data_IF_603687860673
#
_entry.id   IF_603687860673
#
_cell.length_a   1.000
_cell.length_b   1.000
_cell.length_c   1.000
_cell.angle_alpha   90.00
_cell.angle_beta   90.00
_cell.angle_gamma   90.00
#
_symmetry.space_group_name_H-M   'P 1'
#
loop_
_entity.id
_entity.type
_entity.pdbx_description
1 polymer ?
#
# COMPACT_ATOMS: atom_id res chain seq x y z
N UNK A 1 101.01 -9.22 30.59
CA UNK A 1 100.91 -8.56 29.20
C UNK A 1 100.87 -10.39 29.09
N UNK A 2 99.75 -10.78 28.33
CA UNK A 2 99.23 -12.10 27.93
C UNK A 2 98.21 -11.88 27.20
N UNK A 3 97.55 -11.46 25.72
CA UNK A 3 97.24 -10.97 24.94
C UNK A 3 96.66 -12.28 23.82
N UNK A 4 97.58 -13.29 23.60
CA UNK A 4 97.67 -13.93 21.98
C UNK A 4 97.66 -15.04 21.86
N UNK A 5 97.04 -16.05 22.67
CA UNK A 5 96.38 -17.64 22.03
C UNK A 5 94.69 -17.48 21.54
N UNK A 6 94.44 -16.65 22.25
CA UNK A 6 93.11 -16.27 21.52
C UNK A 6 92.68 -16.00 19.77
N UNK A 7 93.79 -15.41 19.55
CA UNK A 7 93.45 -14.93 18.37
C UNK A 7 94.43 -16.25 17.16
N UNK A 8 95.09 -16.83 17.86
CA UNK A 8 95.70 -18.13 17.19
C UNK A 8 94.54 -19.16 17.13
N UNK A 9 94.08 -19.40 18.08
CA UNK A 9 92.76 -20.29 18.21
C UNK A 9 91.45 -20.08 17.13
N UNK A 10 91.57 -19.17 17.47
CA UNK A 10 90.38 -18.48 16.66
C UNK A 10 90.59 -18.26 14.75
N UNK A 11 92.25 -18.31 14.42
CA UNK A 11 92.72 -18.47 12.90
C UNK A 11 92.21 -19.53 12.60
N UNK A 12 92.76 -20.68 13.66
CA UNK A 12 92.76 -22.19 13.03
C UNK A 12 91.12 -22.81 12.86
N UNK A 13 90.23 -22.46 13.97
CA UNK A 13 88.94 -22.34 14.05
C UNK A 13 88.17 -22.07 12.92
N UNK A 14 88.99 -20.95 12.43
CA UNK A 14 88.03 -19.83 10.89
C UNK A 14 88.66 -20.79 9.84
N UNK A 15 90.56 -21.17 9.47
CA UNK A 15 90.26 -21.70 8.63
C UNK A 15 90.26 -23.21 8.46
N UNK A 16 89.65 -23.87 9.36
CA UNK A 16 88.63 -25.61 8.97
C UNK A 16 87.61 -25.49 8.95
N UNK A 17 86.75 -24.37 9.74
CA UNK A 17 85.48 -24.20 8.85
C UNK A 17 85.22 -23.67 7.45
N UNK A 18 86.35 -22.86 7.34
CA UNK A 18 86.39 -22.30 6.20
C UNK A 18 86.40 -23.61 4.76
N UNK A 19 87.49 -24.37 5.78
CA UNK A 19 87.25 -25.36 4.52
C UNK A 19 86.48 -26.52 4.28
N UNK A 20 85.54 -26.66 5.63
CA UNK A 20 84.75 -27.77 5.70
C UNK A 20 83.39 -27.03 4.94
N UNK A 21 83.13 -25.53 4.94
CA UNK A 21 82.17 -24.94 4.09
C UNK A 21 82.44 -25.13 2.46
N UNK A 22 83.79 -24.97 2.33
CA UNK A 22 84.18 -25.50 0.95
C UNK A 22 83.98 -26.71 0.32
N UNK A 23 84.49 -27.66 1.37
CA UNK A 23 84.03 -29.24 1.01
C UNK A 23 82.81 -29.94 0.81
N UNK A 24 81.51 -29.13 1.67
CA UNK A 24 80.44 -29.36 1.68
C UNK A 24 79.42 -28.32 1.03
N UNK A 25 79.78 -27.08 0.34
CA UNK A 25 79.61 -26.67 -0.75
C UNK A 25 78.00 -26.89 -1.29
N UNK A 26 77.94 -27.84 -2.25
CA UNK A 26 77.01 -28.23 -2.87
C UNK A 26 75.81 -28.30 -1.95
N UNK A 27 75.75 -29.43 -0.26
CA UNK A 27 74.95 -29.68 0.51
C UNK A 27 74.26 -28.51 0.93
N UNK A 28 75.07 -27.30 1.30
CA UNK A 28 75.00 -26.31 2.05
C UNK A 28 73.44 -25.69 1.12
N UNK A 29 74.04 -25.47 -0.64
CA UNK A 29 73.45 -24.94 -1.31
C UNK A 29 72.32 -25.85 -1.93
N UNK A 30 71.95 -26.79 -1.83
CA UNK A 30 70.90 -27.73 -1.93
C UNK A 30 69.95 -27.18 -0.55
N UNK A 31 70.41 -27.30 0.75
CA UNK A 31 69.95 -27.11 1.94
C UNK A 31 68.99 -25.37 1.82
N UNK A 32 69.70 -24.67 1.07
CA UNK A 32 69.49 -23.30 0.91
C UNK A 32 68.18 -23.12 0.06
N UNK A 33 68.47 -23.75 -0.60
CA UNK A 33 67.51 -24.04 -2.37
C UNK A 33 66.29 -24.95 -1.90
N UNK A 34 66.27 -26.07 -0.86
CA UNK A 34 64.86 -26.15 -0.42
C UNK A 34 64.24 -25.77 0.28
N UNK A 35 64.68 -24.94 1.50
CA UNK A 35 64.27 -23.98 2.18
C UNK A 35 63.84 -22.40 1.51
N UNK A 36 64.62 -22.06 0.42
CA UNK A 36 63.69 -21.44 -0.81
C UNK A 36 62.17 -22.15 -1.30
N UNK A 37 62.35 -23.13 -1.72
CA UNK A 37 61.00 -23.68 -2.45
C UNK A 37 60.43 -23.60 -1.06
N UNK A 38 60.52 -24.10 -0.16
CA UNK A 38 59.48 -24.46 0.92
C UNK A 38 58.56 -23.12 1.26
N UNK A 39 59.72 -22.01 1.56
CA UNK A 39 58.92 -20.57 1.60
C UNK A 39 58.00 -20.32 0.69
N UNK A 40 58.39 -20.47 -0.26
CA UNK A 40 57.54 -20.37 -1.62
C UNK A 40 56.39 -20.85 -1.98
N UNK A 41 56.34 -22.05 -1.72
CA UNK A 41 55.23 -22.75 -1.57
C UNK A 41 54.36 -22.60 -0.14
N UNK A 42 54.94 -22.36 0.55
CA UNK A 42 54.11 -21.16 1.83
C UNK A 42 53.32 -20.41 1.18
N UNK A 43 53.97 -19.42 0.62
CA UNK A 43 53.51 -17.89 -0.23
C UNK A 43 52.35 -18.25 -0.97
N UNK A 44 52.45 -19.15 -1.57
CA UNK A 44 51.12 -19.94 -2.81
C UNK A 44 50.13 -19.90 -1.93
N UNK A 45 50.61 -21.55 -0.66
CA UNK A 45 49.07 -21.87 -0.33
C UNK A 45 48.54 -20.82 0.32
N UNK A 46 49.02 -19.51 1.06
CA UNK A 46 48.56 -18.55 1.63
C UNK A 46 47.78 -17.67 1.04
N UNK A 47 48.45 -17.52 -0.49
CA UNK A 47 47.50 -16.64 -1.39
C UNK A 47 46.29 -16.83 -1.85
N UNK A 48 46.46 -18.55 -2.18
CA UNK A 48 45.30 -19.10 -2.63
C UNK A 48 44.37 -19.04 -1.49
N UNK A 49 45.09 -19.48 -0.15
CA UNK A 49 43.55 -19.34 1.25
C UNK A 49 42.85 -18.07 1.53
N UNK A 50 44.04 -16.80 0.96
CA UNK A 50 43.34 -15.65 1.13
C UNK A 50 42.37 -15.43 0.16
N UNK A 51 42.62 -15.66 -1.35
CA UNK A 51 41.44 -15.72 -2.48
C UNK A 51 40.37 -16.65 -2.22
N UNK A 52 40.69 -17.86 -1.85
CA UNK A 52 39.18 -18.52 -1.54
C UNK A 52 38.54 -17.83 -0.09
N UNK A 53 39.24 -17.48 1.18
CA UNK A 53 38.38 -16.60 1.63
C UNK A 53 37.69 -15.15 1.27
N UNK A 54 38.16 -14.72 0.23
CA UNK A 54 37.32 -13.10 0.14
C UNK A 54 36.40 -13.90 -1.00
N UNK A 55 36.60 -14.55 -1.96
CA UNK A 55 35.35 -15.51 -2.68
C UNK A 55 34.41 -16.03 -1.95
N UNK A 56 34.66 -17.00 -0.76
CA UNK A 56 33.59 -17.50 0.33
C UNK A 56 32.66 -15.70 0.72
N UNK A 57 33.29 -14.94 1.29
CA UNK A 57 33.11 -13.90 2.07
C UNK A 57 31.89 -12.88 1.02
N UNK A 58 32.31 -13.40 -0.62
CA UNK A 58 31.60 -12.71 -1.32
C UNK A 58 30.38 -13.21 -1.78
N UNK A 59 30.69 -14.49 -2.13
CA UNK A 59 29.65 -15.73 -2.27
C UNK A 59 28.58 -15.52 -0.61
N UNK A 60 28.65 -15.30 0.42
CA UNK A 60 27.83 -15.12 1.40
C UNK A 60 27.49 -13.68 1.66
N UNK A 61 28.05 -12.87 1.02
CA UNK A 61 27.44 -11.42 1.56
C UNK A 61 26.77 -11.41 0.20
N UNK A 62 26.87 -11.87 -1.10
CA UNK A 62 25.69 -11.41 -2.24
C UNK A 62 24.43 -12.46 -1.61
N UNK A 63 24.59 -13.45 -1.14
CA UNK A 63 23.66 -14.73 -0.62
C UNK A 63 22.66 -13.56 0.35
N UNK A 64 23.51 -13.00 1.20
CA UNK A 64 22.85 -12.16 2.53
C UNK A 64 21.84 -11.27 1.78
N UNK A 65 22.53 -10.65 0.78
CA UNK A 65 21.09 -9.57 -0.01
C UNK A 65 20.66 -10.21 -0.64
N UNK A 66 20.71 -11.12 -1.13
CA UNK A 66 19.32 -11.85 -2.00
C UNK A 66 18.28 -11.97 -0.99
N UNK A 67 18.78 -12.92 -0.01
CA UNK A 67 17.84 -13.24 1.42
C UNK A 67 17.29 -12.10 2.10
N UNK A 68 17.77 -10.94 2.10
CA UNK A 68 17.56 -9.88 2.67
C UNK A 68 16.26 -9.02 1.44
N UNK A 69 16.61 -9.23 0.18
CA UNK A 69 16.13 -8.75 -0.93
C UNK A 69 14.41 -9.64 -0.72
N UNK A 70 14.67 -10.70 -0.68
CA UNK A 70 13.73 -11.59 -0.46
C UNK A 70 12.54 -11.33 0.79
N UNK A 71 13.01 -11.06 1.63
CA UNK A 71 12.38 -10.96 3.10
C UNK A 71 11.82 -9.41 2.47
N UNK A 72 12.72 -8.41 1.89
CA UNK A 72 11.89 -6.67 1.92
C UNK A 72 10.86 -7.41 1.09
N UNK A 73 10.64 -8.11 0.02
CA UNK A 73 9.45 -8.04 -0.90
C UNK A 73 8.41 -9.14 -0.19
N UNK A 74 8.40 -9.89 0.64
CA UNK A 74 7.77 -10.56 1.17
C UNK A 74 6.99 -9.36 2.54
N UNK A 75 7.67 -9.10 2.86
CA UNK A 75 7.06 -7.52 3.88
C UNK A 75 6.26 -6.85 3.20
N UNK A 76 6.66 -6.22 2.15
CA UNK A 76 6.20 -5.42 1.27
C UNK A 76 4.44 -6.24 0.61
N UNK A 77 4.43 -7.31 0.28
CA UNK A 77 3.46 -7.80 -0.30
C UNK A 77 2.41 -8.02 0.50
N UNK A 78 2.88 -8.21 2.32
CA UNK A 78 1.84 -8.42 3.39
C UNK A 78 1.07 -7.24 4.18
N UNK A 79 1.46 -5.88 3.69
CA UNK A 79 1.97 -4.97 3.87
C UNK A 79 0.47 -4.31 2.67
N UNK A 80 0.72 -4.36 1.69
CA UNK A 80 -0.27 -4.13 0.08
C UNK A 80 -1.24 -5.04 0.69
N UNK A 81 -1.01 -6.47 1.18
CA UNK A 81 -2.26 -7.24 1.51
C UNK A 81 -3.31 -6.47 1.93
N UNK A 82 -2.72 -6.13 3.35
CA UNK A 82 -3.35 -5.56 4.94
C UNK A 82 -4.00 -4.39 4.26
N UNK A 83 -3.36 -3.61 3.11
CA UNK A 83 -3.48 -2.27 2.78
C UNK A 83 -4.90 -2.58 1.67
N UNK A 84 -4.84 -3.31 0.87
CA UNK A 84 -6.09 -3.78 0.30
C UNK A 84 -7.51 -4.35 1.10
N UNK A 85 -6.89 -5.15 1.79
CA UNK A 85 -7.67 -5.73 2.76
C UNK A 85 -8.73 -4.18 3.54
N UNK A 86 -8.09 -3.44 4.06
CA UNK A 86 -8.42 -2.00 4.89
C UNK A 86 -9.40 -1.56 3.82
N UNK A 87 -8.81 -1.32 2.62
CA UNK A 87 -9.44 -0.38 1.29
C UNK A 87 -10.79 -1.28 1.03
N UNK A 88 -11.14 -2.51 0.94
CA UNK A 88 -12.17 -3.27 0.46
C UNK A 88 -12.94 -3.20 1.48
N UNK A 89 -12.58 -3.27 3.23
CA UNK A 89 -13.38 -3.50 4.00
C UNK A 89 -14.40 -1.94 4.26
N UNK A 90 -13.72 -0.78 3.98
CA UNK A 90 -14.16 0.62 3.77
C UNK A 90 -14.75 0.43 2.09
N UNK A 91 -14.33 -0.01 1.20
CA UNK A 91 -15.58 0.12 -0.14
C UNK A 91 -17.43 -0.20 0.64
N UNK A 92 -16.52 -1.55 1.22
CA UNK A 92 -18.24 -2.57 1.61
C UNK A 92 -18.78 -1.59 2.66
N UNK A 93 -18.24 -1.00 3.35
CA UNK A 93 -19.04 -0.09 4.32
C UNK A 93 -19.98 1.36 3.90
N UNK A 94 -19.06 2.26 2.78
CA UNK A 94 -19.31 2.93 1.93
C UNK A 94 -21.09 2.23 1.19
N UNK A 95 -20.50 1.23 0.78
CA UNK A 95 -21.46 0.38 -0.17
C UNK A 95 -22.91 0.26 0.20
N UNK A 96 -22.80 -0.17 1.57
CA UNK A 96 -23.70 -0.46 2.19
C UNK A 96 -24.52 0.54 3.33
N UNK A 97 -23.89 1.27 3.24
CA UNK A 97 -24.29 2.70 3.74
C UNK A 97 -25.24 3.38 2.67
N UNK A 98 -24.77 3.21 1.60
CA UNK A 98 -25.13 4.01 0.33
C UNK A 98 -26.50 3.18 0.02
N UNK A 99 -26.64 1.94 0.14
CA UNK A 99 -27.37 1.10 -0.22
C UNK A 99 -28.67 0.69 1.08
N UNK A 100 -27.94 1.12 1.92
CA UNK A 100 -29.47 1.32 3.14
C UNK A 100 -30.22 3.07 2.91
N UNK A 101 -29.27 3.84 2.47
CA UNK A 101 -29.38 4.93 2.69
C UNK A 101 -30.52 5.22 1.12
N UNK A 102 -30.57 4.73 -0.05
CA UNK A 102 -31.00 4.34 -0.81
C UNK A 102 -32.52 3.86 -0.80
N UNK A 103 -32.52 2.75 -0.23
CA UNK A 103 -33.48 1.27 0.18
C UNK A 103 -34.50 2.91 0.79
N UNK A 104 -34.19 3.77 1.95
CA UNK A 104 -34.79 4.32 2.67
C UNK A 104 -35.22 5.30 1.64
N UNK A 105 -34.91 5.86 1.16
CA UNK A 105 -35.17 7.12 -0.11
C UNK A 105 -36.73 6.63 -1.10
N UNK A 106 -36.39 5.42 -1.46
CA UNK A 106 -37.19 4.57 -2.14
C UNK A 106 -38.29 4.38 -1.23
N UNK A 107 -38.49 3.58 -0.09
CA UNK A 107 -39.28 3.21 0.31
C UNK A 107 -40.46 4.76 1.02
N UNK A 108 -39.58 5.17 1.21
CA UNK A 108 -40.23 6.44 1.60
C UNK A 108 -40.65 7.45 0.71
N UNK A 109 -40.09 7.79 -0.61
CA UNK A 109 -41.23 7.71 -1.94
C UNK A 109 -42.48 7.17 -2.02
N UNK A 110 -41.88 6.20 -2.10
CA UNK A 110 -43.32 4.85 -2.69
C UNK A 110 -44.46 5.26 -1.63
N UNK A 111 -43.86 5.34 -0.15
CA UNK A 111 -45.49 5.89 0.67
C UNK A 111 -45.92 7.27 0.57
N UNK A 112 -44.81 7.72 -0.16
CA UNK A 112 -45.85 9.12 -0.86
C UNK A 112 -47.09 9.04 -1.76
N UNK A 113 -46.24 8.48 -2.54
CA UNK A 113 -47.19 8.12 -3.67
C UNK A 113 -48.49 7.23 -3.24
N UNK A 114 -48.46 6.39 -2.57
CA UNK A 114 -49.81 5.60 -2.16
C UNK A 114 -50.37 6.90 -1.35
N UNK A 115 -49.87 7.49 -0.57
CA UNK A 115 -50.83 8.37 0.04
C UNK A 115 -51.33 9.08 -0.79
N UNK A 116 -50.83 9.60 -1.55
CA UNK A 116 -51.53 10.57 -2.78
C UNK A 116 -52.46 9.67 -3.22
N UNK A 117 -52.36 8.38 -3.62
CA UNK A 117 -53.25 7.33 -4.10
C UNK A 117 -54.76 7.26 -3.17
N UNK A 118 -53.94 7.18 -2.44
CA UNK A 118 -55.24 6.86 -0.87
C UNK A 118 -56.39 8.13 -1.01
N UNK A 119 -55.44 9.19 -1.32
CA UNK A 119 -56.31 10.59 -1.07
C UNK A 119 -57.06 10.74 -1.82
N UNK A 120 -56.59 10.66 -3.36
CA UNK A 120 -57.62 10.53 -4.95
C UNK A 120 -58.81 9.42 -4.46
N UNK A 121 -57.98 8.51 -3.95
CA UNK A 121 -59.48 7.65 -4.12
C UNK A 121 -60.64 7.49 -3.30
N UNK A 122 -59.97 7.99 -1.70
CA UNK A 122 -61.07 8.45 -0.91
C UNK A 122 -62.10 9.55 -0.73
N UNK A 123 -61.82 10.18 -2.59
CA UNK A 123 -62.91 11.28 -3.05
C UNK A 123 -62.51 12.28 -2.48
N UNK A 124 -62.77 13.48 -2.78
CA UNK A 124 -63.17 14.78 -2.32
C UNK A 124 -64.30 14.68 -1.64
N UNK A 125 -64.06 15.35 -0.23
CA UNK A 125 -65.22 15.83 0.18
C UNK A 125 -65.38 17.38 -0.32
N UNK A 126 -66.62 17.69 -1.34
CA UNK A 126 -66.51 18.50 -1.38
C UNK A 126 -66.72 19.83 -0.19
N UNK A 127 -65.63 21.16 -0.13
CA UNK A 127 -65.71 21.65 1.14
C UNK A 127 -64.46 21.88 1.53
N UNK A 128 -63.32 22.85 0.97
CA UNK A 128 -62.51 23.88 1.50
C UNK A 128 -63.49 24.74 1.73
N UNK A 129 -64.81 24.46 2.58
CA UNK A 129 -65.67 25.86 3.24
C UNK A 129 -64.51 26.71 3.73
N UNK A 130 -64.29 27.52 3.49
CA UNK A 130 -63.34 29.18 3.75
C UNK A 130 -64.64 29.34 4.49
N UNK A 131 -64.65 28.89 5.87
CA UNK A 131 -65.74 29.45 6.68
C UNK A 131 -64.34 30.59 7.50
N UNK A 132 -64.49 31.55 6.76
CA UNK A 132 -63.58 32.62 7.14
C UNK A 132 -65.07 33.02 8.51
N UNK A 133 -64.17 33.35 9.95
CA UNK A 133 -64.70 33.52 10.72
C UNK A 133 -64.75 35.08 10.69
N UNK A 134 -65.43 35.50 10.00
CA UNK A 134 -65.85 36.96 9.69
C UNK A 134 -65.68 37.98 11.06
N UNK A 135 -64.31 38.18 11.17
CA UNK A 135 -63.96 39.64 12.30
C UNK A 135 -64.69 40.47 11.51
N UNK A 136 -65.76 41.49 11.81
CA UNK A 136 -66.40 42.67 11.65
C UNK A 136 -64.95 43.57 11.30
N UNK A 137 -64.85 44.23 10.51
CA UNK A 137 -64.27 45.76 9.97
C UNK A 137 -63.07 45.41 9.31
N UNK A 138 -63.25 44.82 8.11
CA UNK A 138 -61.87 44.39 7.12
C UNK A 138 -62.20 44.55 6.28
N UNK A 139 -61.98 45.14 4.76
CA UNK A 139 -62.49 44.53 3.55
C UNK A 139 -61.65 42.94 3.17
N UNK A 140 -62.21 42.28 2.60
CA UNK A 140 -62.24 40.85 2.10
C UNK A 140 -60.94 40.54 1.03
N UNK A 141 -59.40 40.72 1.57
CA UNK A 141 -58.70 40.38 0.26
C UNK A 141 -58.56 39.36 -0.46
N UNK A 142 -58.21 39.27 -1.29
CA UNK A 142 -58.50 38.37 -2.42
C UNK A 142 -56.91 38.05 -2.11
N UNK A 143 -57.04 36.29 -2.19
CA UNK A 143 -56.08 35.31 -2.55
C UNK A 143 -55.13 35.18 -1.19
N UNK A 144 -55.56 33.79 -0.77
CA UNK A 144 -54.77 32.75 -0.03
C UNK A 144 -53.18 32.50 -0.56
N UNK A 145 -52.45 32.69 0.20
CA UNK A 145 -51.27 31.73 -0.65
C UNK A 145 -51.16 30.24 -0.29
N UNK A 146 -51.69 29.54 -0.73
CA UNK A 146 -51.57 27.73 -1.33
C UNK A 146 -50.15 27.77 -0.59
N UNK A 147 -50.35 27.08 0.43
CA UNK A 147 -48.67 26.00 0.71
C UNK A 147 -48.82 25.39 -0.61
N UNK A 148 -47.61 25.94 -1.44
CA UNK A 148 -47.54 24.88 -2.92
C UNK A 148 -46.81 23.65 -2.73
N UNK A 149 -47.75 22.83 -3.37
CA UNK A 149 -47.70 21.51 -3.49
C UNK A 149 -46.35 21.16 -4.27
N UNK A 150 -45.35 20.43 -3.55
CA UNK A 150 -43.89 20.71 -4.58
C UNK A 150 -43.96 19.33 -6.07
N UNK A 151 -43.91 20.77 -6.76
CA UNK A 151 -44.38 21.22 -7.98
C UNK A 151 -43.85 19.64 -9.02
N UNK A 152 -42.63 18.78 -8.23
CA UNK A 152 -42.32 18.09 -8.83
C UNK A 152 -42.88 16.23 -9.02
N UNK A 153 -44.17 16.47 -8.05
CA UNK A 153 -45.11 15.18 -8.72
C UNK A 153 -46.05 16.05 -9.36
N UNK A 154 -46.75 17.44 -9.02
CA UNK A 154 -47.68 17.75 -9.51
C UNK A 154 -48.28 18.24 -11.23
N UNK A 155 -47.13 18.13 -11.58
CA UNK A 155 -46.69 19.09 -12.90
C UNK A 155 -48.21 19.24 -14.29
N UNK A 156 -47.75 20.77 -14.19
CA UNK A 156 -48.81 21.43 -15.06
C UNK A 156 -49.85 20.84 -16.07
N UNK A 157 -50.87 21.03 -16.54
CA UNK A 157 -51.92 20.51 -17.13
C UNK A 157 -51.82 20.32 -18.82
N UNK A 158 -50.92 20.27 -19.43
CA UNK A 158 -50.17 20.18 -20.70
C UNK A 158 -49.14 19.73 -21.34
N UNK A 159 -48.99 18.24 -21.70
CA UNK A 159 -47.86 17.61 -21.59
C UNK A 159 -47.33 16.47 -20.34
N UNK A 160 -48.35 16.11 -19.48
CA UNK A 160 -47.79 15.77 -18.49
C UNK A 160 -47.62 14.36 -18.32
N UNK A 161 -46.62 13.61 -17.86
CA UNK A 161 -46.42 12.00 -17.98
C UNK A 161 -48.00 11.73 -17.02
N UNK A 162 -48.37 9.96 -17.05
CA UNK A 162 -49.26 9.80 -16.03
C UNK A 162 -48.91 9.95 -14.66
N UNK A 163 -49.42 9.65 -13.83
CA UNK A 163 -48.79 10.07 -12.39
C UNK A 163 -48.12 8.20 -11.96
N UNK A 164 -48.53 7.33 -12.19
CA UNK A 164 -47.31 6.26 -12.92
C UNK A 164 -46.23 6.54 -13.40
N UNK A 165 -46.22 7.26 -14.27
CA UNK A 165 -44.54 7.49 -15.36
C UNK A 165 -43.96 8.83 -14.24
N UNK A 166 -44.94 9.60 -13.90
CA UNK A 166 -43.82 10.50 -12.73
C UNK A 166 -43.09 9.66 -11.79
N UNK A 167 -43.78 8.65 -11.33
CA UNK A 167 -43.25 7.72 -9.67
C UNK A 167 -41.88 7.42 -11.03
N UNK A 168 -42.21 6.81 -11.96
CA UNK A 168 -41.24 5.63 -12.37
C UNK A 168 -39.98 6.57 -13.34
N UNK A 169 -40.17 7.85 -13.62
CA UNK A 169 -39.16 8.79 -13.75
C UNK A 169 -38.42 9.19 -12.35
N UNK A 170 -39.27 9.61 -11.31
CA UNK A 170 -38.54 9.32 -9.73
C UNK A 170 -38.08 8.38 -9.29
N UNK A 171 -38.40 7.90 -9.80
CA UNK A 171 -37.77 6.25 -9.00
C UNK A 171 -36.26 6.18 -9.89
N UNK A 172 -36.04 6.33 -11.55
CA UNK A 172 -35.15 6.29 -12.01
C UNK A 172 -34.05 7.39 -12.17
N UNK A 173 -34.36 9.00 -11.47
CA UNK A 173 -34.17 10.01 -11.55
C UNK A 173 -33.39 10.01 -10.07
N UNK A 174 -33.91 9.03 -8.93
CA UNK A 174 -32.96 8.86 -7.46
C UNK A 174 -32.23 7.16 -8.38
N UNK A 175 -32.49 6.60 -8.41
CA UNK A 175 -31.39 5.84 -9.35
C UNK A 175 -30.30 6.13 -9.89
N UNK A 176 -30.46 6.92 -10.73
CA UNK A 176 -29.05 8.09 -11.08
C UNK A 176 -28.42 9.11 -10.07
N UNK A 177 -28.92 9.36 -9.80
CA UNK A 177 -28.65 10.53 -8.18
C UNK A 177 -27.63 9.14 -7.19
N UNK A 178 -28.27 8.29 -6.78
CA UNK A 178 -27.83 7.17 -6.19
C UNK A 178 -26.37 6.62 -6.94
N UNK A 179 -26.33 6.54 -7.95
CA UNK A 179 -25.13 5.96 -8.84
C UNK A 179 -24.01 6.76 -8.69
N UNK A 180 -24.33 8.26 -9.09
CA UNK A 180 -23.74 9.69 -9.17
C UNK A 180 -22.85 9.63 -7.73
N UNK A 181 -23.59 9.76 -6.55
CA UNK A 181 -23.49 9.72 -5.34
C UNK A 181 -22.41 8.64 -4.94
N UNK A 182 -22.67 7.15 -5.23
CA UNK A 182 -21.60 6.09 -5.27
C UNK A 182 -19.74 6.26 -5.69
N UNK A 183 -20.04 6.85 -7.37
CA UNK A 183 -19.10 6.85 -8.05
C UNK A 183 -18.42 8.27 -7.41
N UNK A 184 -18.97 9.17 -6.87
CA UNK A 184 -18.12 10.34 -6.19
C UNK A 184 -17.55 10.03 -4.88
N UNK A 185 -18.31 9.31 -4.06
CA UNK A 185 -17.80 8.99 -2.75
C UNK A 185 -16.44 7.61 -2.69
N UNK A 186 -16.52 7.04 -3.98
CA UNK A 186 -15.18 6.27 -4.29
C UNK A 186 -13.85 7.01 -4.84
N UNK A 187 -14.43 8.16 -6.05
CA UNK A 187 -13.57 9.33 -6.07
C UNK A 187 -12.81 9.97 -4.59
N UNK A 188 -13.88 10.61 -3.67
CA UNK A 188 -12.92 11.27 -2.69
C UNK A 188 -12.43 10.60 -1.68
N UNK A 189 -12.24 9.10 -1.81
CA UNK A 189 -11.60 7.92 -0.90
C UNK A 189 -9.85 7.72 -2.17
N UNK A 190 -9.88 8.34 -3.28
CA UNK A 190 -8.79 7.84 -3.98
C UNK A 190 -7.87 9.07 -3.44
N UNK A 191 -7.93 10.23 -2.71
CA UNK A 191 -7.03 11.57 -2.19
C UNK A 191 -6.71 11.06 -1.32
#
# INVERSE_FOLDING_TARGET
>A
MGALPLAAIAKSVLSWAWGAIWRHRGVIALGIAAIALWAECGQLTAERDAANQKAAAEKTAHQRTKDDYRAAQAEAARLDAERIAREMARQQEINDAASKDYAQRLAALRARYQRLLDGAKAGSPAGSASAGIAVPGLPASPGGTAQAPDIRLAGAPAECLGPSERLIAAEQAMQLDALIAAVVALGEGRL
#
